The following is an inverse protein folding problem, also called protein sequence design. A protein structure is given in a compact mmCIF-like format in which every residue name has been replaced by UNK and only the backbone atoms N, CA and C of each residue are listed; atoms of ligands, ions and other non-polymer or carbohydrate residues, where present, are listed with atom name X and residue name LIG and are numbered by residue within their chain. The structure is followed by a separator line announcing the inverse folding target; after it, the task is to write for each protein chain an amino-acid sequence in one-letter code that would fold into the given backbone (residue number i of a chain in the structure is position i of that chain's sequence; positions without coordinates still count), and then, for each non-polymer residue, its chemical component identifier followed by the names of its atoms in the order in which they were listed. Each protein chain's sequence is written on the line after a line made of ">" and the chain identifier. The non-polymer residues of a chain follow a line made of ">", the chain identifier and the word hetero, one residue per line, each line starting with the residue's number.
data_IF_658416642520
#
_entry.id   IF_658416642520
#
_cell.length_a   1.000
_cell.length_b   1.000
_cell.length_c   1.000
_cell.angle_alpha   90.00
_cell.angle_beta   90.00
_cell.angle_gamma   90.00
#
_symmetry.space_group_name_H-M   'P 1'
#
loop_
_entity.id
_entity.type
_entity.pdbx_description
1 polymer ?
#
# COMPACT_ATOMS: atom_id res chain seq x y z
N UNK A 1 57.42 -44.15 2.39
CA UNK A 1 56.29 -43.50 1.63
C UNK A 1 55.13 -42.85 2.67
N UNK A 2 55.56 -41.38 3.52
CA UNK A 2 54.71 -41.02 4.57
C UNK A 2 53.40 -40.13 3.21
N UNK A 3 52.31 -40.76 3.84
CA UNK A 3 50.96 -39.80 3.17
C UNK A 3 50.97 -38.89 4.34
N UNK A 4 51.00 -37.39 4.28
CA UNK A 4 50.71 -36.18 5.12
C UNK A 4 49.09 -35.92 4.90
N UNK A 5 48.46 -35.82 6.23
CA UNK A 5 47.16 -35.95 6.60
C UNK A 5 47.08 -34.53 6.88
N UNK A 6 46.76 -33.14 5.87
CA UNK A 6 46.53 -32.02 6.31
C UNK A 6 44.86 -31.78 6.66
N UNK A 7 44.59 -31.38 7.75
CA UNK A 7 43.78 -31.25 8.90
C UNK A 7 42.68 -30.13 8.26
N UNK A 8 41.57 -30.28 8.44
CA UNK A 8 40.27 -29.49 7.77
C UNK A 8 40.03 -28.57 9.02
N UNK A 9 40.97 -27.89 9.81
CA UNK A 9 40.95 -27.03 10.70
C UNK A 9 41.35 -25.54 10.91
N UNK A 10 41.88 -25.30 9.86
CA UNK A 10 42.39 -23.61 9.43
C UNK A 10 41.38 -23.05 8.52
N UNK A 11 40.08 -23.41 8.22
CA UNK A 11 39.52 -22.38 7.44
C UNK A 11 38.01 -22.00 8.07
N UNK A 12 38.33 -21.79 9.88
CA UNK A 12 37.12 -20.74 10.91
C UNK A 12 37.60 -20.10 11.65
N UNK A 13 38.71 -19.86 10.82
CA UNK A 13 39.52 -17.96 12.07
C UNK A 13 39.53 -16.97 10.97
N UNK A 14 38.60 -16.80 10.09
CA UNK A 14 38.60 -15.25 9.53
C UNK A 14 37.54 -15.12 8.87
N UNK A 15 36.52 -15.22 9.84
CA UNK A 15 34.93 -14.78 9.66
C UNK A 15 34.11 -14.32 10.87
N UNK A 16 35.27 -13.15 11.08
CA UNK A 16 34.63 -12.28 12.57
C UNK A 16 34.56 -11.02 11.81
N UNK A 17 33.41 -9.98 12.11
CA UNK A 17 33.09 -8.89 12.07
C UNK A 17 32.55 -8.40 10.85
N UNK A 18 31.55 -8.45 10.30
CA UNK A 18 30.56 -7.84 9.12
C UNK A 18 29.10 -7.77 10.40
N UNK A 19 28.75 -7.51 10.86
CA UNK A 19 27.83 -7.48 11.05
C UNK A 19 27.02 -5.93 10.68
N UNK A 20 26.42 -6.70 9.53
CA UNK A 20 25.41 -6.06 8.95
C UNK A 20 24.11 -5.81 9.65
N UNK A 21 23.77 -5.06 10.51
CA UNK A 21 22.69 -4.80 11.17
C UNK A 21 21.88 -4.80 9.84
N UNK A 22 21.05 -5.99 10.46
CA UNK A 22 19.73 -6.02 9.22
C UNK A 22 18.89 -5.48 9.94
N UNK A 23 18.51 -4.13 9.59
CA UNK A 23 17.83 -3.18 10.33
C UNK A 23 16.24 -3.71 9.40
N UNK A 24 15.21 -4.53 10.68
CA UNK A 24 14.03 -4.97 9.87
C UNK A 24 12.72 -3.86 9.51
N UNK A 25 12.46 -4.47 9.09
CA UNK A 25 11.07 -3.77 8.24
C UNK A 25 10.24 -2.91 9.61
N UNK A 26 10.09 -4.01 10.76
CA UNK A 26 9.88 -3.08 11.91
C UNK A 26 10.55 -1.62 12.36
N UNK A 27 11.50 -1.70 11.91
CA UNK A 27 12.47 -0.40 12.95
C UNK A 27 12.64 0.91 11.92
N UNK A 28 11.96 0.59 10.41
CA UNK A 28 12.40 1.80 9.57
C UNK A 28 11.04 1.68 9.67
N UNK A 29 9.44 1.12 9.58
CA UNK A 29 8.28 1.89 9.57
C UNK A 29 8.21 2.44 11.26
N UNK A 30 8.71 1.97 12.56
CA UNK A 30 8.65 2.78 13.51
C UNK A 30 9.15 4.32 13.42
N UNK A 31 10.28 4.52 12.43
CA UNK A 31 11.03 5.59 12.55
C UNK A 31 9.88 7.10 11.72
N UNK A 32 9.47 6.72 10.64
CA UNK A 32 8.75 6.92 10.09
C UNK A 32 6.97 7.31 10.32
N UNK A 33 6.78 6.68 11.26
CA UNK A 33 5.47 6.76 11.98
C UNK A 33 6.07 7.49 13.13
N UNK A 34 5.93 8.73 13.56
CA UNK A 34 6.12 9.79 14.62
C UNK A 34 5.82 8.64 16.18
N UNK A 35 6.57 8.81 16.89
CA UNK A 35 6.30 8.37 17.89
C UNK A 35 5.44 8.26 19.31
N UNK A 36 4.05 8.02 18.30
CA UNK A 36 2.80 7.69 19.06
C UNK A 36 2.22 5.93 18.71
N UNK A 37 1.73 5.50 19.43
CA UNK A 37 1.25 4.02 19.76
C UNK A 37 0.63 3.79 18.55
N UNK A 38 0.79 3.17 17.44
CA UNK A 38 0.19 2.89 16.12
C UNK A 38 -1.39 2.24 16.58
N UNK A 39 -2.61 2.91 16.29
CA UNK A 39 -3.57 2.58 16.53
C UNK A 39 -3.89 1.43 15.92
N UNK A 40 -4.26 0.22 15.87
CA UNK A 40 -4.71 -0.78 15.03
C UNK A 40 -6.09 -1.07 15.07
N UNK A 41 -6.29 -1.68 14.15
CA UNK A 41 -7.60 -2.22 13.88
C UNK A 41 -7.37 -3.77 14.06
N UNK A 42 -8.15 -3.75 15.24
CA UNK A 42 -8.32 -5.59 15.71
C UNK A 42 -9.66 -6.46 14.78
N UNK A 43 -9.35 -7.01 14.14
CA UNK A 43 -9.87 -7.88 13.76
C UNK A 43 -11.13 -8.63 14.36
N UNK A 44 -12.05 -9.24 13.99
CA UNK A 44 -13.35 -9.45 14.08
C UNK A 44 -13.83 -10.67 13.16
N UNK A 45 -14.79 -11.83 13.91
CA UNK A 45 -15.19 -12.86 13.17
C UNK A 45 -16.23 -12.13 11.84
N UNK A 46 -15.83 -13.01 10.80
CA UNK A 46 -16.90 -12.78 9.78
C UNK A 46 -16.76 -11.57 9.04
N UNK A 47 -15.93 -10.34 9.47
CA UNK A 47 -15.61 -8.98 8.84
C UNK A 47 -14.94 -9.65 7.18
N UNK A 48 -16.06 -7.98 6.52
CA UNK A 48 -15.97 -7.90 5.53
C UNK A 48 -14.36 -6.90 5.49
N UNK A 49 -13.06 -7.08 4.54
CA UNK A 49 -12.18 -5.99 4.38
C UNK A 49 -12.49 -5.54 2.98
N UNK A 50 -12.22 -4.54 2.43
CA UNK A 50 -11.81 -4.07 1.33
C UNK A 50 -10.71 -2.86 0.76
N UNK A 51 -10.10 -3.65 -0.43
CA UNK A 51 -9.09 -2.74 -1.00
C UNK A 51 -9.57 -1.96 -2.38
N UNK A 52 -9.19 -0.65 -2.05
CA UNK A 52 -9.82 0.27 -3.29
C UNK A 52 -8.84 1.16 -4.02
N UNK A 53 -8.52 1.56 -4.58
CA UNK A 53 -7.85 2.37 -5.81
C UNK A 53 -7.23 2.04 -6.71
N UNK A 54 -6.60 2.71 -7.47
CA UNK A 54 -5.94 2.59 -9.11
C UNK A 54 -5.40 1.43 -9.37
N UNK A 55 -4.27 0.81 -10.16
CA UNK A 55 -3.16 -0.04 -11.06
C UNK A 55 -2.58 -0.40 -9.22
N UNK A 56 -2.12 0.40 -8.72
CA UNK A 56 -0.90 0.08 -7.37
C UNK A 56 -1.72 -1.15 -6.76
N UNK A 57 -3.27 -1.02 -6.26
CA UNK A 57 -3.94 -1.64 -5.93
C UNK A 57 -5.17 -3.03 -6.94
N UNK A 58 -5.00 -2.42 -8.13
CA UNK A 58 -5.57 -3.53 -9.14
C UNK A 58 -4.60 -4.99 -9.19
N UNK A 59 -3.57 -4.41 -9.65
CA UNK A 59 -2.70 -5.04 -9.72
C UNK A 59 -2.78 -6.79 -10.16
N UNK A 60 -3.31 -6.07 -11.55
CA UNK A 60 -3.81 -7.28 -12.46
C UNK A 60 -5.11 -8.38 -12.07
N UNK A 61 -5.74 -8.24 -10.94
CA UNK A 61 -7.12 -8.89 -10.66
C UNK A 61 -7.84 -8.72 -11.71
N UNK A 62 -8.37 -10.22 -11.85
CA UNK A 62 -9.47 -10.31 -12.53
C UNK A 62 -10.77 -9.85 -12.15
N UNK A 63 -11.27 -8.65 -13.11
CA UNK A 63 -12.14 -7.69 -12.71
C UNK A 63 -13.91 -8.12 -12.92
N UNK A 64 -13.89 -9.25 -13.28
CA UNK A 64 -14.94 -10.45 -13.84
C UNK A 64 -15.63 -11.25 -12.99
N UNK A 65 -14.27 -11.49 -11.76
CA UNK A 65 -14.40 -12.56 -10.72
C UNK A 65 -15.15 -11.58 -9.78
N UNK A 66 -16.61 -11.99 -9.22
CA UNK A 66 -17.15 -11.12 -7.81
C UNK A 66 -17.05 -12.01 -7.01
N UNK A 67 -16.22 -12.94 -6.93
CA UNK A 67 -15.32 -13.68 -5.18
C UNK A 67 -14.93 -12.83 -3.87
N UNK A 68 -13.99 -13.70 -3.43
CA UNK A 68 -13.37 -12.86 -2.67
C UNK A 68 -12.41 -14.12 -2.00
N UNK A 69 -11.20 -13.94 -1.72
CA UNK A 69 -10.43 -14.80 -0.82
C UNK A 69 -9.25 -15.35 -1.85
N UNK A 70 -9.53 -15.31 -3.26
CA UNK A 70 -8.77 -16.05 -3.98
C UNK A 70 -7.96 -15.09 -4.91
N UNK A 71 -6.40 -16.01 -5.74
CA UNK A 71 -5.31 -15.14 -6.13
C UNK A 71 -5.85 -14.11 -7.54
N UNK A 72 -7.02 -14.74 -8.16
CA UNK A 72 -7.35 -14.15 -9.80
C UNK A 72 -8.22 -12.57 -8.90
N UNK A 73 -8.96 -12.51 -7.85
CA UNK A 73 -9.35 -11.56 -7.12
C UNK A 73 -8.57 -10.86 -6.49
N UNK A 74 -7.88 -11.16 -5.88
CA UNK A 74 -6.86 -10.13 -5.18
C UNK A 74 -5.56 -9.75 -5.71
N UNK A 75 -5.60 -10.20 -7.23
CA UNK A 75 -4.00 -10.02 -8.06
C UNK A 75 -2.58 -9.99 -7.48
N UNK A 76 -1.74 -9.52 -8.01
CA UNK A 76 -0.59 -9.80 -7.75
C UNK A 76 0.37 -8.83 -6.57
N UNK A 77 -0.43 -7.67 -6.18
CA UNK A 77 -0.18 -6.80 -5.10
C UNK A 77 0.04 -7.20 -4.32
N UNK A 78 0.19 -5.92 -3.26
CA UNK A 78 0.02 -5.52 -2.11
C UNK A 78 -0.99 -6.39 -1.32
N UNK A 79 -2.22 -6.20 -2.11
CA UNK A 79 -4.01 -6.62 -1.68
C UNK A 79 -3.58 -8.22 -1.02
N UNK A 80 -2.80 -9.28 -2.39
CA UNK A 80 -2.85 -10.39 -2.51
C UNK A 80 -1.89 -10.84 -1.17
N UNK A 81 -0.60 -10.03 -0.90
CA UNK A 81 0.37 -10.39 0.24
C UNK A 81 -0.22 -10.46 1.37
N UNK A 82 -1.21 -9.19 1.10
CA UNK A 82 -1.57 -8.45 2.85
C UNK A 82 -2.66 -9.67 3.01
N UNK A 83 -3.42 -10.27 2.01
CA UNK A 83 -5.05 -10.92 2.33
C UNK A 83 -4.23 -12.49 2.83
N UNK A 84 -3.39 -13.25 2.05
CA UNK A 84 -2.61 -14.53 2.59
C UNK A 84 -2.15 -14.63 3.70
N UNK A 85 -1.51 -13.19 3.78
CA UNK A 85 -0.86 -13.41 5.76
C UNK A 85 -2.60 -13.21 6.91
N UNK A 86 -3.28 -12.97 6.24
CA UNK A 86 -4.30 -12.45 7.05
C UNK A 86 -5.27 -13.89 7.18
N UNK A 87 -5.39 -14.40 5.96
CA UNK A 87 -6.33 -15.76 5.56
C UNK A 87 -5.86 -17.06 6.50
N UNK A 88 -4.12 -16.99 6.39
CA UNK A 88 -3.31 -17.72 7.25
C UNK A 88 -3.35 -17.81 8.73
N UNK A 89 -3.08 -16.48 9.11
CA UNK A 89 -2.77 -15.81 10.53
C UNK A 89 -4.22 -16.08 11.56
N UNK A 90 -5.05 -15.99 10.63
CA UNK A 90 -6.45 -15.45 11.32
C UNK A 90 -7.49 -16.22 11.04
N UNK A 91 -7.58 -17.65 10.26
CA UNK A 91 -8.37 -18.80 9.63
C UNK A 91 -9.58 -18.82 10.49
N UNK A 92 -9.76 -18.98 11.76
CA UNK A 92 -10.83 -19.08 12.55
C UNK A 92 -12.14 -17.45 12.57
N UNK A 93 -11.47 -16.83 11.55
CA UNK A 93 -12.16 -15.57 11.91
C UNK A 93 -13.16 -15.17 10.87
N UNK A 94 -12.80 -16.24 9.76
CA UNK A 94 -13.64 -16.21 8.51
C UNK A 94 -13.74 -14.93 7.74
N UNK A 95 -12.59 -14.38 7.21
CA UNK A 95 -12.93 -12.71 6.73
C UNK A 95 -13.21 -13.14 5.09
N UNK A 96 -13.09 -12.13 4.82
CA UNK A 96 -13.54 -12.13 3.50
C UNK A 96 -12.97 -11.12 2.93
N UNK A 97 -12.07 -10.97 1.87
CA UNK A 97 -10.93 -9.80 1.66
C UNK A 97 -11.22 -9.62 -0.09
N UNK A 98 -11.74 -8.55 -0.83
CA UNK A 98 -12.34 -8.29 -1.84
C UNK A 98 -10.92 -6.95 -2.38
N UNK A 99 -10.64 -7.46 -3.25
CA UNK A 99 -9.72 -5.93 -4.65
C UNK A 99 -10.79 -5.53 -5.34
N UNK A 100 -10.79 -4.17 -5.58
CA UNK A 100 -11.85 -3.40 -6.78
C UNK A 100 -10.89 -2.43 -6.97
N UNK A 101 -9.35 -2.43 -7.07
CA UNK A 101 -8.87 -1.78 -7.24
C UNK A 101 -8.88 -1.42 -9.05
N UNK A 102 -8.77 -0.33 -9.77
CA UNK A 102 -9.42 -0.67 -11.12
C UNK A 102 -8.05 0.56 -11.28
N UNK A 103 -7.17 0.06 -12.70
CA UNK A 103 -5.65 0.79 -13.35
C UNK A 103 -6.44 1.83 -14.31
N UNK A 104 -5.84 3.14 -13.41
CA UNK A 104 -5.59 4.59 -14.07
C UNK A 104 -6.81 5.11 -13.59
N UNK A 105 -7.54 4.81 -12.25
CA UNK A 105 -8.41 5.59 -12.20
C UNK A 105 -7.85 6.72 -11.06
N UNK A 106 -8.94 7.62 -10.85
CA UNK A 106 -8.29 8.94 -10.55
C UNK A 106 -9.90 8.83 -9.53
N UNK A 107 -9.70 9.86 -8.31
CA UNK A 107 -10.69 10.12 -7.55
C UNK A 107 -12.25 10.30 -8.22
N UNK A 108 -12.42 10.91 -8.90
CA UNK A 108 -14.13 11.29 -9.62
C UNK A 108 -14.03 9.29 -9.77
N UNK A 109 -13.21 8.59 -10.62
CA UNK A 109 -13.96 7.44 -11.03
C UNK A 109 -14.25 6.57 -9.95
N UNK A 110 -13.35 6.45 -8.67
CA UNK A 110 -13.49 6.04 -7.78
C UNK A 110 -15.69 6.18 -7.27
N UNK A 111 -15.83 7.26 -7.29
CA UNK A 111 -17.10 8.26 -7.61
C UNK A 111 -18.26 7.28 -7.92
N UNK A 112 -18.11 7.19 -9.34
CA UNK A 112 -18.71 6.78 -10.11
C UNK A 112 -19.04 5.53 -10.38
N UNK A 113 -18.30 4.58 -9.70
CA UNK A 113 -18.44 3.22 -9.17
C UNK A 113 -18.58 2.82 -8.09
N UNK A 114 -18.52 3.77 -7.20
CA UNK A 114 -19.06 3.29 -5.54
C UNK A 114 -20.02 2.50 -4.56
N UNK A 115 -20.97 2.76 -5.30
CA UNK A 115 -22.23 2.04 -5.00
C UNK A 115 -22.05 0.56 -4.93
N UNK A 116 -21.92 0.34 -6.58
CA UNK A 116 -21.90 -0.76 -6.77
C UNK A 116 -20.32 -1.74 -5.43
N UNK A 117 -19.33 -1.08 -6.03
CA UNK A 117 -17.89 -1.35 -5.67
C UNK A 117 -17.06 -1.40 -4.20
N UNK A 118 -17.91 -0.80 -3.87
CA UNK A 118 -18.24 -0.30 -1.84
C UNK A 118 -19.62 -0.70 -1.01
N UNK A 119 -20.42 0.66 -1.24
CA UNK A 119 -21.35 0.63 -0.50
C UNK A 119 -21.79 -0.82 -0.41
N UNK A 120 -22.13 -1.42 -1.73
CA UNK A 120 -22.96 -2.27 -1.43
C UNK A 120 -22.31 -3.99 -1.40
N UNK A 121 -21.04 -3.82 -1.32
CA UNK A 121 -19.77 -4.44 -0.45
C UNK A 121 -19.97 -4.59 1.08
N UNK A 122 -20.41 -3.47 1.27
CA UNK A 122 -20.84 -3.15 2.97
C UNK A 122 -19.45 -3.35 3.68
N UNK A 123 -18.23 -3.07 3.46
CA UNK A 123 -16.86 -3.81 4.03
C UNK A 123 -17.41 -3.14 5.81
N UNK A 124 -16.55 -3.60 6.84
CA UNK A 124 -16.29 -3.86 8.06
C UNK A 124 -14.78 -2.43 7.87
N UNK A 125 -13.41 -2.68 7.36
CA UNK A 125 -12.42 -2.24 6.86
C UNK A 125 -12.54 -1.92 5.44
N UNK A 126 -12.50 -0.54 5.28
CA UNK A 126 -11.98 0.16 3.45
C UNK A 126 -10.55 0.54 3.36
N UNK A 127 -9.74 -0.10 2.78
CA UNK A 127 -8.28 0.59 2.40
C UNK A 127 -8.02 1.16 1.02
N UNK A 128 -7.95 2.62 1.12
CA UNK A 128 -8.06 3.24 0.49
C UNK A 128 -6.73 3.76 -0.36
N UNK A 129 -6.02 3.79 -1.34
CA UNK A 129 -4.36 4.37 -1.95
C UNK A 129 -5.13 4.69 -3.29
N UNK A 130 -4.95 5.82 -3.34
CA UNK A 130 -5.15 6.73 -4.60
C UNK A 130 -4.96 8.30 -4.37
N UNK A 131 -4.63 8.79 -6.06
CA UNK A 131 -4.32 10.00 -6.00
C UNK A 131 -2.60 10.03 -7.19
N UNK A 132 -2.29 8.95 -7.34
CA UNK A 132 -0.94 8.69 -8.20
C UNK A 132 -1.59 8.92 -9.65
N UNK A 133 -2.55 8.79 -10.10
CA UNK A 133 -3.32 9.28 -11.64
C UNK A 133 -3.83 10.41 -11.36
N UNK A 134 -4.06 11.15 -10.58
CA UNK A 134 -4.60 12.14 -10.31
C UNK A 134 -3.45 13.37 -10.45
N UNK A 135 -2.11 13.06 -10.05
CA UNK A 135 -1.32 13.81 -10.74
C UNK A 135 -0.87 13.83 -12.28
N UNK A 136 -0.52 11.83 -12.08
CA UNK A 136 0.61 11.98 -13.51
C UNK A 136 -0.45 12.47 -14.45
N UNK A 137 -1.96 12.08 -14.60
CA UNK A 137 -2.51 12.31 -15.87
C UNK A 137 -2.69 13.56 -15.67
N UNK A 138 -2.10 14.47 -14.99
CA UNK A 138 -2.17 16.28 -15.14
C UNK A 138 -0.85 16.53 -15.70
N UNK A 139 0.09 15.68 -15.29
CA UNK A 139 1.51 16.32 -15.81
C UNK A 139 1.47 15.56 -17.49
N UNK A 140 0.85 14.68 -17.78
CA UNK A 140 1.15 14.20 -19.11
C UNK A 140 0.43 15.13 -19.75
N UNK A 141 -1.20 15.87 -19.43
CA UNK A 141 -2.05 16.70 -19.98
C UNK A 141 -2.95 15.66 -20.80
N UNK A 142 -3.69 15.06 -20.23
CA UNK A 142 -4.74 13.62 -20.47
C UNK A 142 -5.83 13.76 -18.99
N UNK A 143 -5.00 14.88 -18.35
CA UNK A 143 -6.48 15.10 -16.99
C UNK A 143 -6.56 16.83 -16.56
N UNK A 144 -7.31 17.45 -16.20
CA UNK A 144 -7.29 19.14 -16.06
C UNK A 144 -7.48 19.02 -14.51
N UNK A 145 -7.46 17.66 -13.70
CA UNK A 145 -7.76 18.20 -12.31
C UNK A 145 -6.76 18.69 -11.66
N UNK A 146 -7.09 19.84 -10.82
CA UNK A 146 -6.12 20.18 -9.51
C UNK A 146 -6.12 19.72 -8.07
N UNK A 147 -5.53 19.98 -7.50
CA UNK A 147 -5.17 19.70 -6.08
C UNK A 147 -6.74 19.79 -5.26
N UNK A 148 -7.55 21.00 -5.52
CA UNK A 148 -9.14 20.85 -5.11
C UNK A 148 -9.92 20.41 -5.21
N UNK A 149 -10.05 19.83 -6.27
CA UNK A 149 -10.83 18.78 -7.17
C UNK A 149 -10.48 17.63 -6.03
N UNK A 150 -9.23 17.46 -6.31
CA UNK A 150 -8.95 15.66 -5.83
C UNK A 150 -9.12 16.09 -4.31
N UNK A 151 -9.22 17.31 -3.56
CA UNK A 151 -9.83 17.36 -2.13
C UNK A 151 -10.83 16.96 -1.91
N UNK A 152 -11.91 17.90 -2.93
CA UNK A 152 -13.47 17.90 -2.97
C UNK A 152 -13.74 16.45 -3.26
N UNK A 153 -13.04 15.97 -4.08
CA UNK A 153 -14.07 14.58 -4.66
C UNK A 153 -13.47 13.66 -3.41
N UNK A 154 -12.51 13.42 -2.98
CA UNK A 154 -11.93 12.51 -2.14
C UNK A 154 -13.24 12.63 -0.65
N UNK A 155 -12.59 14.13 -0.20
CA UNK A 155 -13.79 14.37 1.09
C UNK A 155 -15.34 14.20 0.86
N UNK A 156 -15.76 14.69 -0.30
CA UNK A 156 -17.22 13.73 -0.90
C UNK A 156 -17.81 12.25 -1.21
N UNK A 157 -16.55 11.73 -1.59
CA UNK A 157 -16.81 10.17 -1.53
C UNK A 157 -17.03 9.85 0.04
N UNK A 158 -15.94 9.73 0.70
CA UNK A 158 -15.79 9.71 2.52
C UNK A 158 -16.81 10.11 3.14
N UNK A 159 -17.40 11.38 3.22
CA UNK A 159 -18.60 11.52 3.38
C UNK A 159 -19.85 11.09 3.25
N UNK A 160 -20.11 10.40 2.23
CA UNK A 160 -21.32 9.87 1.65
C UNK A 160 -20.25 8.13 2.34
N UNK A 161 -19.81 7.80 1.98
CA UNK A 161 -19.15 6.82 2.95
C UNK A 161 -19.78 6.31 4.11
N UNK A 162 -19.00 6.95 4.87
CA UNK A 162 -19.53 7.54 6.29
C UNK A 162 -21.19 7.62 6.61
N UNK A 163 -21.94 7.99 5.71
CA UNK A 163 -23.31 8.70 5.86
C UNK A 163 -24.12 7.21 5.67
N UNK A 164 -23.60 6.45 4.82
CA UNK A 164 -23.85 4.58 4.37
C UNK A 164 -23.55 3.66 5.36
N UNK A 165 -21.97 3.96 5.39
CA UNK A 165 -21.40 2.70 6.67
C UNK A 165 -20.91 3.53 7.56
N UNK A 166 -21.80 4.25 8.51
CA UNK A 166 -20.70 4.87 9.64
C UNK A 166 -19.90 4.15 10.85
N UNK A 167 -19.93 2.83 10.74
CA UNK A 167 -18.81 2.37 11.65
C UNK A 167 -17.84 1.60 10.97
N UNK A 168 -17.68 1.79 9.22
CA UNK A 168 -16.64 1.40 8.47
C UNK A 168 -15.14 2.16 9.08
N UNK A 169 -14.31 1.40 9.23
CA UNK A 169 -12.75 1.54 9.70
C UNK A 169 -12.29 1.56 8.63
N UNK A 170 -11.57 3.06 8.10
CA UNK A 170 -10.84 3.78 7.40
C UNK A 170 -9.40 3.40 7.49
N UNK A 171 -8.82 3.16 6.20
CA UNK A 171 -7.43 2.94 6.40
C UNK A 171 -7.20 3.72 4.72
N UNK A 172 -6.36 4.65 4.44
CA UNK A 172 -5.76 5.57 3.40
C UNK A 172 -4.49 5.52 3.66
N UNK A 173 -4.15 5.35 2.32
CA UNK A 173 -2.88 5.11 2.17
C UNK A 173 -2.27 6.36 1.38
N UNK A 174 -0.80 6.57 1.50
CA UNK A 174 -0.62 8.14 1.32
C UNK A 174 -0.05 7.81 -0.89
N UNK A 175 -0.37 8.74 -1.51
CA UNK A 175 0.37 8.67 -2.78
C UNK A 175 1.34 8.60 -2.75
N UNK A 176 2.21 7.72 -3.56
CA UNK A 176 3.56 7.77 -3.46
C UNK A 176 4.01 7.74 -4.80
N UNK A 177 5.74 7.81 -5.40
CA UNK A 177 6.41 8.38 -6.17
C UNK A 177 7.67 8.30 -5.99
N UNK A 178 8.42 7.46 -6.38
CA UNK A 178 9.97 6.98 -6.56
C UNK A 178 10.45 7.99 -7.94
N UNK A 179 11.21 9.01 -7.24
CA UNK A 179 11.66 10.14 -7.77
C UNK A 179 12.55 9.44 -8.60
N UNK A 180 13.34 9.82 -10.21
CA UNK A 180 13.96 10.01 -10.92
C UNK A 180 13.59 8.45 -11.62
N UNK A 181 12.45 7.45 -11.77
CA UNK A 181 12.34 6.55 -12.99
C UNK A 181 11.60 7.03 -13.49
N UNK A 182 11.32 6.50 -14.70
CA UNK A 182 10.42 6.46 -16.27
C UNK A 182 9.38 7.64 -15.96
N UNK A 183 8.44 7.17 -14.84
CA UNK A 183 7.16 7.88 -14.81
C UNK A 183 6.95 8.94 -13.44
N UNK A 184 8.11 8.97 -12.99
CA UNK A 184 8.08 10.09 -11.64
C UNK A 184 9.61 10.91 -11.90
N UNK A 185 9.24 12.00 -12.82
CA UNK A 185 9.95 12.97 -12.98
C UNK A 185 9.95 14.70 -12.08
N UNK A 186 10.73 15.24 -12.02
CA UNK A 186 10.66 16.43 -11.80
C UNK A 186 9.52 17.43 -11.99
N UNK A 187 8.43 17.27 -13.08
CA UNK A 187 7.48 17.95 -13.25
C UNK A 187 6.42 17.85 -12.49
N UNK A 188 6.18 16.78 -12.15
CA UNK A 188 5.67 15.92 -10.65
C UNK A 188 5.68 16.76 -9.32
N UNK A 189 7.01 17.95 -9.60
CA UNK A 189 7.23 18.68 -8.22
C UNK A 189 7.26 19.90 -8.03
N UNK A 190 7.01 20.77 -7.49
CA UNK A 190 6.40 20.68 -6.23
C UNK A 190 4.94 19.85 -5.93
N UNK A 191 4.05 20.13 -6.84
CA UNK A 191 3.12 20.06 -6.68
C UNK A 191 2.40 18.20 -5.97
N UNK A 192 3.37 17.37 -6.41
CA UNK A 192 3.23 15.88 -5.43
C UNK A 192 2.68 15.85 -4.22
N UNK A 193 3.90 16.73 -3.89
CA UNK A 193 3.48 17.06 -2.23
C UNK A 193 2.26 17.05 -1.60
N UNK A 194 1.55 17.94 -2.46
CA UNK A 194 0.30 18.45 -2.11
C UNK A 194 -1.19 17.57 -1.92
N UNK A 195 -0.67 16.64 -3.13
CA UNK A 195 -1.64 15.86 -3.00
C UNK A 195 -1.62 14.19 -2.30
N UNK A 196 -0.07 14.15 -1.58
CA UNK A 196 0.40 13.60 -0.44
C UNK A 196 -0.43 14.12 1.06
N UNK A 197 -0.05 15.61 1.05
CA UNK A 197 -0.63 16.62 2.21
C UNK A 197 -2.10 16.58 2.32
N UNK A 198 -2.69 16.65 1.12
CA UNK A 198 -4.41 16.51 1.36
C UNK A 198 -4.41 15.01 1.72
N UNK A 199 -3.86 13.79 1.41
CA UNK A 199 -4.53 12.88 1.52
C UNK A 199 -4.16 12.34 3.36
N UNK A 200 -3.41 12.79 3.90
CA UNK A 200 -3.23 12.57 5.56
C UNK A 200 -4.00 13.49 6.26
N UNK A 201 -4.41 14.96 5.74
CA UNK A 201 -5.29 15.97 5.97
C UNK A 201 -6.92 15.46 5.61
N UNK A 202 -7.11 14.76 4.78
CA UNK A 202 -8.64 13.88 4.80
C UNK A 202 -8.43 12.78 5.57
N UNK A 203 -7.13 11.95 6.21
CA UNK A 203 -7.12 10.97 6.85
C UNK A 203 -7.91 11.29 8.10
N UNK A 204 -7.37 12.15 8.81
CA UNK A 204 -7.11 12.97 10.19
C UNK A 204 -8.76 13.53 9.84
N UNK A 205 -9.37 13.92 9.00
CA UNK A 205 -10.43 14.41 9.06
C UNK A 205 -11.41 13.23 9.64
N UNK A 206 -11.69 12.43 8.78
CA UNK A 206 -12.11 11.17 8.98
C UNK A 206 -11.42 10.09 9.95
N UNK A 207 -11.01 10.53 10.81
CA UNK A 207 -10.07 9.39 11.61
C UNK A 207 -9.90 8.32 11.60
N UNK A 208 -9.84 8.10 9.78
CA UNK A 208 -8.77 7.14 9.02
C UNK A 208 -7.08 6.59 9.38
N UNK A 209 -6.74 5.89 9.80
CA UNK A 209 -5.48 5.56 9.46
C UNK A 209 -5.08 5.63 8.27
N UNK A 210 -3.95 6.23 8.54
CA UNK A 210 -3.07 6.81 7.79
C UNK A 210 -1.50 5.76 7.55
N UNK A 211 -1.40 5.29 6.13
CA UNK A 211 -0.12 4.77 5.83
C UNK A 211 0.93 5.35 4.79
N UNK A 212 2.05 6.31 5.36
CA UNK A 212 2.72 6.76 4.97
C UNK A 212 3.79 6.19 3.92
N UNK A 213 3.06 5.87 2.70
CA UNK A 213 3.59 5.12 2.14
C UNK A 213 4.71 5.76 1.23
N UNK A 214 5.36 7.00 1.08
CA UNK A 214 6.40 7.69 0.39
C UNK A 214 7.41 7.41 1.43
N UNK A 215 7.23 7.71 2.96
CA UNK A 215 8.47 7.12 3.66
C UNK A 215 8.58 6.24 3.83
N UNK A 216 7.85 5.13 3.45
CA UNK A 216 8.22 3.79 3.12
C UNK A 216 9.45 3.25 2.17
N UNK A 217 8.76 4.11 0.93
CA UNK A 217 9.58 3.94 -0.22
C UNK A 217 11.56 4.27 0.21
N UNK A 218 11.29 5.76 0.67
CA UNK A 218 12.31 6.81 0.72
C UNK A 218 13.50 5.94 1.92
N UNK A 219 12.83 5.21 2.94
CA UNK A 219 13.65 4.07 3.89
C UNK A 219 14.17 3.73 2.90
N UNK A 220 13.03 2.39 1.98
CA UNK A 220 13.72 1.43 1.14
C UNK A 220 14.70 1.71 0.57
N UNK A 221 14.92 2.70 -0.29
CA UNK A 221 15.61 2.77 -1.17
C UNK A 221 16.85 3.36 0.04
N UNK A 222 17.47 3.33 0.76
CA UNK A 222 18.63 2.71 1.38
C UNK A 222 19.34 1.44 1.23
N UNK A 223 18.30 0.82 1.29
CA UNK A 223 18.80 -0.51 0.96
C UNK A 223 19.14 -1.11 -0.63
N UNK A 224 18.16 -0.64 -1.19
CA UNK A 224 18.33 -1.24 -2.87
C UNK A 224 17.57 0.16 -3.37
N UNK A 225 18.58 0.28 -4.89
CA UNK A 225 18.33 1.75 -5.74
C UNK A 225 16.04 1.61 -6.14
N UNK A 226 15.73 2.86 -6.39
CA UNK A 226 14.68 2.61 -6.39
C UNK A 226 13.81 1.56 -7.48
N UNK A 227 14.74 1.79 -8.71
CA UNK A 227 13.78 0.64 -9.85
C UNK A 227 14.20 -0.90 -9.11
N UNK A 228 14.93 -1.34 -8.00
CA UNK A 228 14.55 -2.44 -7.42
C UNK A 228 12.70 -2.82 -6.72
N UNK A 229 12.41 -0.92 -6.22
CA UNK A 229 10.80 -1.32 -5.67
C UNK A 229 10.02 -1.27 -6.73
N UNK A 230 10.08 -0.55 -7.54
CA UNK A 230 9.13 -0.19 -8.59
C UNK A 230 9.87 0.38 -9.84
N UNK A 231 9.64 -0.55 -10.83
CA UNK A 231 10.82 -0.49 -12.20
C UNK A 231 10.32 0.90 -12.82
N UNK A 232 9.30 1.72 -12.86
CA UNK A 232 8.76 2.76 -13.19
C UNK A 232 8.37 4.01 -12.42
N UNK A 233 8.97 3.88 -11.34
CA UNK A 233 8.75 4.62 -9.99
C UNK A 233 7.12 5.12 -9.26
N UNK A 234 6.36 4.09 -10.20
CA UNK A 234 4.69 4.25 -9.52
C UNK A 234 4.14 2.50 -9.44
N UNK A 235 4.37 1.59 -10.19
CA UNK A 235 4.13 0.05 -9.81
C UNK A 235 4.92 -0.50 -9.00
N UNK A 236 4.41 -0.74 -7.97
CA UNK A 236 5.17 -2.04 -6.86
C UNK A 236 6.04 -2.90 -7.91
N UNK A 237 7.44 -3.49 -7.61
CA UNK A 237 8.08 -5.37 -7.96
C UNK A 237 7.09 -6.10 -7.00
N UNK A 238 7.24 -6.88 -7.05
CA UNK A 238 7.05 -8.10 -5.88
C UNK A 238 7.70 -7.70 -4.32
N UNK A 239 8.74 -6.81 -4.57
CA UNK A 239 9.38 -6.33 -3.26
C UNK A 239 8.77 -5.58 -2.88
N UNK A 240 8.38 -4.47 -3.45
CA UNK A 240 7.84 -3.23 -3.28
C UNK A 240 6.13 -3.57 -2.98
N UNK A 241 5.82 -4.37 -3.24
CA UNK A 241 4.41 -4.75 -2.45
C UNK A 241 4.33 -5.74 -1.67
N UNK A 242 5.81 -6.58 -1.41
CA UNK A 242 5.56 -6.88 -0.33
C UNK A 242 5.68 -5.95 0.94
N UNK A 243 6.78 -4.83 0.84
CA UNK A 243 6.98 -3.66 1.60
C UNK A 243 5.56 -2.86 1.82
N UNK A 244 4.56 -2.63 0.80
CA UNK A 244 3.25 -2.01 1.24
C UNK A 244 2.55 -3.33 2.19
N UNK A 245 2.49 -4.75 1.78
CA UNK A 245 1.62 -5.35 2.89
C UNK A 245 2.29 -4.97 4.05
N UNK A 246 3.51 -5.21 4.46
CA UNK A 246 3.81 -5.32 5.51
C UNK A 246 3.90 -4.06 6.03
N UNK A 247 3.88 -2.83 5.53
CA UNK A 247 3.26 -1.36 6.24
C UNK A 247 1.44 -1.34 6.51
N UNK A 248 0.62 -2.25 5.44
CA UNK A 248 -0.35 -2.35 5.68
C UNK A 248 -0.73 -3.18 7.06
N UNK A 249 0.00 -4.63 7.02
CA UNK A 249 -0.51 -5.67 8.01
C UNK A 249 -0.40 -4.82 9.64
N UNK A 250 0.84 -3.71 9.73
CA UNK A 250 1.44 -3.37 10.99
C UNK A 250 0.20 -2.63 11.66
N UNK A 251 -1.02 -2.12 10.89
CA UNK A 251 -2.33 -1.09 11.11
C UNK A 251 -3.67 -2.51 11.19
N UNK A 252 -3.44 -3.62 10.72
CA UNK A 252 -4.54 -4.40 10.79
C UNK A 252 -3.92 -5.51 11.76
N UNK A 253 -4.68 -6.21 12.12
CA UNK A 253 -4.75 -7.54 13.17
C UNK A 253 -3.70 -7.73 14.35
#
# INVERSE_FOLDING_TARGET
>A
MEIQNRSRRSFIKKAALGTLAAVSIPQILSASMAKGRVKKIILLKDQTILFQGDSITDSKRNREDPGYNNSRILGTGYPMLAGAYLLDKYASLNLKIFNKGISGNKVFQLAERWEKDCLQIKPDILSILIGVNDIWHKVDGTYDGTIEIYRKDYTALLETTMKVLPDVRLIIGEPFGVRGLEAVDDRWYPEFYEYQKAAREIASLFGAIFIPYQAVFDEAQKRAPGVYWTPDGVHPTLAGAQLMAAAWLRVVG
#
